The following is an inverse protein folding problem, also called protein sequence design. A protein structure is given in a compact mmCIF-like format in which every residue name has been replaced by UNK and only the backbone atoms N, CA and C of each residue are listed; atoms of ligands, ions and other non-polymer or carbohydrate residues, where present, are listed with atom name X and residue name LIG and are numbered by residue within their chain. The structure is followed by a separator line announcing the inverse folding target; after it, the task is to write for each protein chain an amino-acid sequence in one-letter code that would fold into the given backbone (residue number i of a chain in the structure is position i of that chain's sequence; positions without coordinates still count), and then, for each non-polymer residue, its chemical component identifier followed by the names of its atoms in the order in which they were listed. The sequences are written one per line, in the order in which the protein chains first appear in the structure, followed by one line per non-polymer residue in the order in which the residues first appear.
data_IF_516239332554
#
_entry.id   IF_516239332554
#
_cell.length_a   1.000
_cell.length_b   1.000
_cell.length_c   1.000
_cell.angle_alpha   90.00
_cell.angle_beta   90.00
_cell.angle_gamma   90.00
#
_symmetry.space_group_name_H-M   'P 1'
#
loop_
_entity.id
_entity.type
_entity.pdbx_description
1 polymer ?
#
# COMPACT_ATOMS: atom_id res chain seq x y z
N UNK A 1 6.44 -8.39 -6.37
CA UNK A 1 6.18 -8.45 -7.48
C UNK A 1 5.42 -7.52 -7.71
N UNK A 2 5.21 -6.24 -8.18
CA UNK A 2 3.82 -5.51 -8.04
C UNK A 2 2.71 -6.17 -9.23
N UNK A 3 1.36 -6.67 -8.47
CA UNK A 3 0.64 -7.13 -8.89
C UNK A 3 -0.50 -6.28 -10.07
N UNK A 4 -0.01 -5.73 -10.93
CA UNK A 4 -0.16 -4.25 -11.66
C UNK A 4 -0.17 -4.99 -13.21
N UNK A 5 -0.70 -5.04 -14.19
CA UNK A 5 -0.74 -5.66 -15.11
C UNK A 5 0.54 -5.32 -16.55
N UNK A 6 0.94 -3.87 -16.14
CA UNK A 6 2.06 -3.28 -16.90
C UNK A 6 3.60 -3.78 -15.76
N UNK A 7 3.57 -4.33 -14.92
CA UNK A 7 4.70 -5.17 -14.16
C UNK A 7 4.68 -6.43 -14.64
N UNK A 8 3.82 -7.33 -15.02
CA UNK A 8 3.89 -8.39 -15.93
C UNK A 8 3.94 -8.56 -16.83
N UNK A 9 4.20 -7.18 -17.92
CA UNK A 9 4.80 -7.18 -19.35
C UNK A 9 5.81 -6.71 -19.69
N UNK A 10 6.60 -5.96 -18.55
CA UNK A 10 7.86 -4.89 -18.60
C UNK A 10 8.66 -5.29 -17.86
N UNK A 11 8.35 -6.15 -16.71
CA UNK A 11 9.27 -6.19 -15.37
C UNK A 11 9.58 -7.87 -15.40
N UNK A 12 11.33 -7.79 -15.69
CA UNK A 12 11.61 -9.30 -15.11
C UNK A 12 11.53 -9.37 -14.14
N UNK A 13 10.77 -10.22 -13.12
CA UNK A 13 10.94 -10.48 -11.49
C UNK A 13 11.45 -11.60 -11.22
N UNK A 14 12.28 -11.30 -10.38
CA UNK A 14 12.87 -12.38 -9.56
C UNK A 14 12.35 -12.36 -7.85
N UNK A 15 11.63 -13.64 -7.67
CA UNK A 15 11.92 -13.88 -6.39
C UNK A 15 13.31 -14.93 -5.72
N UNK A 16 13.69 -14.74 -4.77
CA UNK A 16 14.88 -15.90 -3.82
C UNK A 16 13.50 -16.57 -2.55
N UNK A 17 13.46 -17.93 -2.46
CA UNK A 17 13.51 -18.71 -1.70
C UNK A 17 14.50 -18.63 -1.20
N UNK A 18 14.48 -18.14 0.30
CA UNK A 18 15.47 -18.44 1.67
C UNK A 18 14.50 -18.98 2.67
N UNK A 19 15.28 -20.17 3.04
CA UNK A 19 14.77 -20.87 4.23
C UNK A 19 16.11 -20.36 5.56
N UNK A 20 14.96 -19.45 5.73
CA UNK A 20 16.19 -19.23 7.38
C UNK A 20 15.57 -18.57 8.69
N UNK A 21 15.43 -19.53 9.48
CA UNK A 21 14.51 -19.35 10.92
C UNK A 21 15.06 -17.95 11.65
N UNK A 22 16.24 -17.32 11.63
CA UNK A 22 16.16 -16.03 12.05
C UNK A 22 15.88 -14.72 11.15
N UNK A 23 15.96 -14.74 10.36
CA UNK A 23 15.82 -13.91 8.86
C UNK A 23 14.51 -14.03 9.11
N UNK A 24 13.58 -14.86 8.65
CA UNK A 24 12.46 -14.94 9.05
C UNK A 24 11.54 -14.52 9.63
N UNK A 25 12.17 -14.60 11.37
CA UNK A 25 11.72 -14.05 12.60
C UNK A 25 11.95 -12.26 12.33
N UNK A 26 13.21 -11.89 12.19
CA UNK A 26 13.51 -10.71 11.86
C UNK A 26 12.69 -9.87 11.14
N UNK A 27 12.21 -10.51 9.94
CA UNK A 27 11.75 -9.69 8.84
C UNK A 27 9.90 -9.23 9.43
N UNK A 28 9.73 -10.96 9.95
CA UNK A 28 8.23 -10.79 10.59
C UNK A 28 8.07 -9.62 11.71
N UNK A 29 8.90 -9.53 12.60
CA UNK A 29 9.03 -8.65 13.50
C UNK A 29 9.24 -6.65 12.89
N UNK A 30 9.58 -6.63 12.06
CA UNK A 30 9.53 -5.50 11.21
C UNK A 30 8.05 -5.79 10.58
N UNK A 31 7.82 -5.70 9.82
CA UNK A 31 6.10 -6.23 9.17
C UNK A 31 5.41 -5.92 10.27
N UNK A 32 5.22 -6.81 11.52
CA UNK A 32 4.78 -6.53 11.90
C UNK A 32 3.98 -5.41 12.84
N UNK A 33 5.33 -4.92 13.13
CA UNK A 33 5.74 -2.81 13.52
C UNK A 33 4.98 -2.06 12.84
N UNK A 34 5.39 -2.47 11.33
CA UNK A 34 5.02 -0.95 10.10
C UNK A 34 3.41 -1.11 9.77
N UNK A 35 2.67 -2.58 9.77
CA UNK A 35 1.59 -2.56 9.82
C UNK A 35 0.56 -2.53 11.22
N UNK A 36 1.10 -2.30 12.61
CA UNK A 36 0.37 -1.59 13.45
C UNK A 36 -0.41 -0.24 12.69
N UNK A 37 -1.54 -0.17 13.41
CA UNK A 37 -2.47 0.93 12.90
C UNK A 37 -1.75 2.16 13.26
N UNK A 38 -0.85 2.63 14.37
CA UNK A 38 -0.19 3.55 14.48
C UNK A 38 0.42 4.14 13.37
N UNK A 39 1.21 3.16 12.56
CA UNK A 39 2.01 2.96 11.61
C UNK A 39 1.78 2.99 9.98
N UNK A 40 -0.24 2.72 9.88
CA UNK A 40 -0.27 2.42 8.35
C UNK A 40 -1.55 2.38 8.78
N UNK A 41 -2.28 2.90 7.55
CA UNK A 41 -3.80 2.78 7.51
C UNK A 41 -4.27 1.61 6.61
N UNK A 42 -5.32 1.14 7.41
CA UNK A 42 -6.25 -0.41 6.99
C UNK A 42 -7.62 0.19 6.37
N UNK A 43 -7.82 -0.21 4.72
CA UNK A 43 -8.49 -0.15 4.39
C UNK A 43 -9.91 -0.52 4.55
N UNK A 44 -11.09 -0.73 5.00
CA UNK A 44 -12.14 -1.34 4.83
C UNK A 44 -13.08 -1.12 4.30
N UNK A 45 -14.55 -1.76 4.05
CA UNK A 45 -15.63 -2.01 3.31
C UNK A 45 -16.68 -1.53 4.51
N UNK A 46 -17.19 -0.25 4.97
CA UNK A 46 -18.67 -0.35 5.29
C UNK A 46 -19.71 -0.90 4.97
N UNK A 47 -20.92 -0.94 5.88
CA UNK A 47 -22.34 -2.07 5.59
C UNK A 47 -22.95 -1.62 4.26
N UNK A 48 -22.22 -0.11 3.50
CA UNK A 48 -22.96 0.63 2.13
C UNK A 48 -21.95 -0.38 0.97
N UNK A 49 -20.99 -0.45 1.95
CA UNK A 49 -19.92 -0.61 0.65
C UNK A 49 -18.52 1.00 -0.10
N UNK A 50 -18.87 1.61 0.93
CA UNK A 50 -17.73 2.67 1.03
C UNK A 50 -16.38 2.20 1.67
N UNK A 51 -15.69 2.93 0.95
CA UNK A 51 -14.35 2.91 1.41
C UNK A 51 -13.66 3.87 3.12
N UNK A 52 -13.75 3.51 4.01
CA UNK A 52 -13.06 3.59 5.03
C UNK A 52 -11.64 3.57 5.41
N UNK A 53 -10.93 4.77 6.05
CA UNK A 53 -9.53 4.21 6.26
C UNK A 53 -9.49 4.64 7.55
N UNK A 54 -8.87 3.62 8.26
CA UNK A 54 -8.47 3.86 9.55
C UNK A 54 -7.47 3.54 10.24
N UNK A 55 -6.65 4.11 10.90
CA UNK A 55 -5.63 4.14 11.82
C UNK A 55 -6.02 4.07 13.16
N UNK A 56 -5.06 4.31 14.16
CA UNK A 56 -5.13 4.03 15.35
C UNK A 56 -5.88 5.58 16.36
N UNK A 57 -6.23 6.15 15.32
CA UNK A 57 -6.37 8.04 16.43
C UNK A 57 -8.00 8.22 15.36
N UNK A 58 -7.92 7.58 14.72
CA UNK A 58 -9.28 8.15 13.44
C UNK A 58 -9.78 7.29 12.39
N UNK A 59 -10.54 7.95 11.65
CA UNK A 59 -11.23 7.10 10.43
C UNK A 59 -11.57 8.07 9.82
N UNK A 60 -11.35 8.17 8.70
CA UNK A 60 -11.70 9.07 7.34
C UNK A 60 -11.94 8.47 6.18
N UNK A 61 -12.75 8.79 5.28
CA UNK A 61 -13.74 8.59 4.29
C UNK A 61 -13.40 9.10 2.57
N UNK A 62 -11.18 9.90 2.62
CA UNK A 62 -10.93 9.91 1.49
C UNK A 62 -9.56 9.53 1.71
N UNK A 63 -9.00 9.26 0.61
CA UNK A 63 -7.43 8.44 0.51
C UNK A 63 -6.51 9.58 2.07
N UNK A 64 -5.72 9.24 3.08
CA UNK A 64 -4.82 9.72 3.56
C UNK A 64 -3.55 10.56 2.85
N UNK A 65 -3.37 11.87 2.79
CA UNK A 65 -1.73 12.22 2.17
C UNK A 65 -1.21 13.18 3.22
N UNK A 66 -0.18 13.05 3.17
CA UNK A 66 1.01 13.91 4.11
C UNK A 66 0.31 15.35 3.88
N UNK A 67 0.06 15.91 3.02
CA UNK A 67 -0.18 16.87 2.58
C UNK A 67 -1.26 17.25 1.62
N UNK A 68 -1.36 18.80 0.89
CA UNK A 68 -1.98 19.05 0.03
C UNK A 68 -1.62 18.45 -1.22
N UNK A 69 -0.37 18.80 -1.51
CA UNK A 69 0.69 18.47 -2.79
C UNK A 69 0.36 17.38 -3.21
N UNK A 70 0.43 16.46 -1.97
CA UNK A 70 0.28 14.95 -2.50
C UNK A 70 -0.96 14.74 -3.40
N UNK A 71 -2.07 15.41 -2.61
CA UNK A 71 -3.76 15.41 -3.39
C UNK A 71 -3.45 15.74 -5.13
N UNK A 72 -2.87 16.94 -5.65
CA UNK A 72 -2.73 17.53 -6.71
C UNK A 72 -1.90 16.60 -7.15
N UNK A 73 -0.78 15.92 -6.99
CA UNK A 73 0.07 14.62 -7.74
C UNK A 73 -0.94 13.34 -8.23
N UNK A 74 -1.48 12.71 -7.19
CA UNK A 74 -2.54 12.19 -7.40
C UNK A 74 -3.55 12.02 -8.86
N UNK A 75 -3.91 13.20 -8.82
CA UNK A 75 -5.14 13.78 -9.81
C UNK A 75 -4.11 14.00 -11.10
N UNK A 76 -3.11 14.29 -11.45
CA UNK A 76 -1.71 14.52 -12.07
C UNK A 76 -1.71 13.45 -12.39
N UNK A 77 -1.39 12.83 -11.82
CA UNK A 77 -0.97 11.12 -12.17
C UNK A 77 -2.47 10.03 -12.88
N UNK A 78 -3.31 10.00 -11.90
CA UNK A 78 -4.08 9.51 -12.57
C UNK A 78 -4.64 10.07 -14.22
N UNK A 79 -4.56 10.91 -14.49
CA UNK A 79 -5.30 11.52 -15.52
C UNK A 79 -3.37 11.11 -17.23
N UNK A 80 -2.76 10.65 -16.77
CA UNK A 80 -1.31 9.92 -17.59
C UNK A 80 -1.81 8.44 -17.80
N UNK A 81 -1.99 8.34 -18.82
CA UNK A 81 -2.01 6.93 -19.07
C UNK A 81 -1.51 5.79 -18.21
N UNK A 82 -2.21 4.98 -17.88
CA UNK A 82 -1.49 3.54 -16.77
C UNK A 82 -0.76 2.67 -17.10
N UNK A 83 -0.64 3.00 -18.43
CA UNK A 83 0.25 2.06 -19.48
C UNK A 83 1.62 2.44 -18.87
N UNK A 84 1.69 4.12 -18.51
CA UNK A 84 3.12 3.99 -18.41
C UNK A 84 3.45 4.90 -16.78
N UNK A 85 3.25 3.84 -15.88
CA UNK A 85 2.75 4.29 -14.61
C UNK A 85 2.58 2.90 -14.10
#
# INVERSE_FOLDING_TARGET
MNYDPRSAMINSEMGVFIESKGLGEALAQLIERDVQTANSWRVELDGDGELHWVNDTEVVTTQPARNWWQRVQDVFFKAVPKEYY
#
